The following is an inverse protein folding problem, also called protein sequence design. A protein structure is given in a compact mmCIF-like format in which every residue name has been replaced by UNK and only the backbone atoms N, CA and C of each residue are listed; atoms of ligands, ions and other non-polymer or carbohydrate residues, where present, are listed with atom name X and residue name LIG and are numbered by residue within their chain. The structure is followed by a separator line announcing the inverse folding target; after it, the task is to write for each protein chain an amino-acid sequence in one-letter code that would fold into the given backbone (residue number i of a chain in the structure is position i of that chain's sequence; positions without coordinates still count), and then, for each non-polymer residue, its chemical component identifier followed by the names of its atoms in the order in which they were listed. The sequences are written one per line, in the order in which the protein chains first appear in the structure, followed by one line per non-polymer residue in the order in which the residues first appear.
data_IF_180591289203
#
_entry.id   IF_180591289203
#
_cell.length_a   1.000
_cell.length_b   1.000
_cell.length_c   1.000
_cell.angle_alpha   90.00
_cell.angle_beta   90.00
_cell.angle_gamma   90.00
#
_symmetry.space_group_name_H-M   'P 1'
#
loop_
_entity.id
_entity.type
_entity.pdbx_description
1 polymer ?
#
# COMPACT_ATOMS: atom_id res chain seq x y z
N UNK A 1 1.36 22.10 16.12
CA UNK A 1 0.98 21.38 15.12
C UNK A 1 1.43 20.66 14.53
N UNK A 2 3.23 20.82 13.75
CA UNK A 2 3.25 20.35 12.31
C UNK A 2 4.01 18.38 12.90
N UNK A 3 4.56 18.34 14.58
CA UNK A 3 4.45 17.26 15.02
C UNK A 3 3.56 16.44 14.86
N UNK A 4 2.27 16.62 15.20
CA UNK A 4 1.14 15.61 15.28
C UNK A 4 0.84 14.85 14.45
N UNK A 5 0.57 15.56 12.92
CA UNK A 5 0.48 15.17 11.78
C UNK A 5 1.78 14.54 11.38
N UNK A 6 3.60 14.70 11.52
CA UNK A 6 4.21 14.06 10.70
C UNK A 6 3.81 12.44 11.46
N UNK A 7 3.45 12.56 12.62
CA UNK A 7 3.28 11.06 13.64
C UNK A 7 2.57 10.39 12.75
N UNK A 8 1.00 10.47 12.68
CA UNK A 8 0.03 10.62 11.74
C UNK A 8 0.62 9.81 10.82
N UNK A 9 1.63 10.38 9.62
CA UNK A 9 1.46 10.19 8.68
C UNK A 9 2.88 8.62 8.91
N UNK A 10 3.68 9.08 9.80
CA UNK A 10 4.64 8.04 9.78
C UNK A 10 4.00 6.50 10.64
N UNK A 11 2.46 6.74 11.12
CA UNK A 11 1.90 5.52 11.53
C UNK A 11 0.79 4.97 10.27
N UNK A 12 1.07 5.73 9.45
CA UNK A 12 0.11 5.40 8.03
C UNK A 12 0.88 4.81 6.95
N UNK A 13 2.01 5.16 7.04
CA UNK A 13 3.44 4.38 6.27
C UNK A 13 3.58 3.35 7.08
N UNK A 14 3.66 2.86 8.07
CA UNK A 14 3.97 2.11 9.02
C UNK A 14 2.99 0.60 8.36
N UNK A 15 1.64 1.46 8.87
CA UNK A 15 0.46 0.65 8.73
C UNK A 15 0.37 -0.15 6.89
N UNK A 16 0.47 0.94 5.70
CA UNK A 16 0.84 0.62 4.53
C UNK A 16 1.80 -0.65 3.72
N UNK A 17 2.75 -0.63 4.64
CA UNK A 17 4.33 -1.20 4.72
C UNK A 17 3.67 -2.51 5.50
N UNK A 18 3.22 -2.23 6.63
CA UNK A 18 2.32 -4.09 6.71
C UNK A 18 1.63 -4.25 6.00
N UNK A 19 0.74 -4.13 5.23
CA UNK A 19 -0.13 -4.58 4.52
C UNK A 19 0.60 -4.85 3.05
N UNK A 20 1.79 -3.76 2.78
CA UNK A 20 2.66 -4.83 1.41
C UNK A 20 3.06 -5.72 2.07
N UNK A 21 3.59 -6.04 2.99
CA UNK A 21 4.49 -7.21 3.17
C UNK A 21 3.76 -8.38 3.80
N UNK A 22 2.16 -8.25 4.13
CA UNK A 22 1.25 -9.65 3.93
C UNK A 22 0.50 -9.31 2.79
N UNK A 23 0.91 -8.91 1.68
CA UNK A 23 0.80 -8.96 0.15
C UNK A 23 1.26 -10.32 -0.31
N UNK A 24 2.99 -9.63 0.21
CA UNK A 24 4.34 -10.18 -0.30
C UNK A 24 3.95 -11.52 0.12
N UNK A 25 3.54 -11.67 1.12
CA UNK A 25 3.05 -13.40 2.09
C UNK A 25 1.84 -14.13 1.51
N UNK A 26 1.27 -13.61 0.50
CA UNK A 26 0.20 -14.22 0.09
C UNK A 26 -0.77 -14.30 0.76
N UNK A 27 -0.97 -13.16 1.98
CA UNK A 27 -2.13 -12.93 2.68
C UNK A 27 -3.02 -12.34 2.12
N UNK A 28 -4.24 -12.46 2.53
CA UNK A 28 -5.46 -11.42 1.46
C UNK A 28 -5.93 -10.93 2.52
N UNK A 29 -5.60 -10.44 4.02
CA UNK A 29 -6.44 -9.63 4.72
C UNK A 29 -6.67 -7.97 4.25
N UNK A 30 -5.07 -7.62 3.23
CA UNK A 30 -5.21 -6.39 2.96
C UNK A 30 -5.29 -6.27 1.59
N UNK A 31 -6.17 -6.66 1.22
CA UNK A 31 -7.37 -6.59 -0.28
C UNK A 31 -8.18 -5.99 0.15
N UNK A 32 -9.26 -5.02 -0.65
CA UNK A 32 -9.65 -4.34 -0.91
C UNK A 32 -11.58 -5.10 -1.55
N UNK A 33 -12.21 -4.91 -0.97
CA UNK A 33 -13.75 -5.66 -1.25
C UNK A 33 -13.65 -6.13 -2.80
N UNK A 34 -13.27 -5.27 -3.76
CA UNK A 34 -12.91 -5.48 -4.97
C UNK A 34 -12.22 -6.65 -5.42
N UNK A 35 -11.09 -6.86 -4.60
CA UNK A 35 -9.79 -7.28 -5.60
C UNK A 35 -9.87 -8.63 -4.78
N UNK A 36 -10.60 -9.15 -3.13
CA UNK A 36 -10.84 -10.19 -2.63
C UNK A 36 -12.13 -10.93 -3.47
N UNK A 37 -13.24 -10.44 -4.08
CA UNK A 37 -14.00 -10.91 -5.23
C UNK A 37 -13.04 -11.52 -5.98
N UNK A 38 -12.57 -10.43 -6.66
CA UNK A 38 -11.63 -11.20 -7.90
C UNK A 38 -10.98 -11.87 -7.36
N UNK A 39 -9.94 -11.82 -6.57
CA UNK A 39 -9.14 -13.55 -5.77
C UNK A 39 -10.60 -14.52 -5.70
N UNK A 40 -11.49 -14.49 -5.12
CA UNK A 40 -12.24 -15.56 -4.56
C UNK A 40 -12.79 -16.14 -5.54
N UNK A 41 -13.34 -15.44 -6.86
CA UNK A 41 -13.56 -15.67 -8.29
C UNK A 41 -12.55 -16.51 -9.11
N UNK A 42 -11.54 -16.03 -8.93
CA UNK A 42 -10.00 -17.30 -9.52
C UNK A 42 -10.22 -18.03 -9.01
N UNK A 43 -10.16 -17.97 -8.12
CA UNK A 43 -10.18 -19.18 -6.72
C UNK A 43 -11.00 -20.64 -7.25
N UNK A 44 -12.62 -19.98 -7.15
CA UNK A 44 -13.70 -21.01 -7.90
C UNK A 44 -13.65 -21.51 -8.92
N UNK A 45 -13.08 -20.71 -9.88
CA UNK A 45 -12.81 -20.66 -11.19
C UNK A 45 -11.34 -22.10 -11.40
N UNK A 46 -10.31 -21.96 -10.75
CA UNK A 46 -9.57 -22.90 -10.47
C UNK A 46 -10.14 -24.62 -9.76
N UNK A 47 -11.05 -24.00 -8.94
CA UNK A 47 -11.67 -25.26 -8.22
C UNK A 47 -12.32 -26.24 -9.32
N UNK A 48 -13.17 -25.03 -10.03
CA UNK A 48 -14.06 -26.09 -11.30
C UNK A 48 -13.09 -26.04 -11.74
N UNK A 49 -11.96 -25.98 -12.64
CA UNK A 49 -11.13 -26.54 -13.49
C UNK A 49 -10.82 -27.83 -13.00
N UNK A 50 -10.48 -28.37 -12.16
CA UNK A 50 -9.84 -29.14 -11.34
C UNK A 50 -10.93 -30.54 -11.02
N UNK A 51 -12.58 -30.27 -10.73
CA UNK A 51 -13.40 -30.90 -10.79
C UNK A 51 -13.44 -31.29 -12.46
N UNK A 52 -13.38 -30.51 -13.19
CA UNK A 52 -13.55 -30.86 -14.87
C UNK A 52 -12.16 -32.03 -15.62
N UNK A 53 -10.96 -31.63 -14.33
CA UNK A 53 -10.38 -32.72 -14.98
C UNK A 53 -9.11 -31.48 -16.10
N UNK A 54 -9.54 -30.02 -15.70
CA UNK A 54 -8.93 -29.25 -16.67
C UNK A 54 -7.54 -28.73 -15.89
N UNK A 55 -6.66 -27.79 -16.34
CA UNK A 55 -6.01 -26.88 -16.14
C UNK A 55 -6.18 -25.91 -15.16
N UNK A 56 -5.66 -25.50 -13.77
CA UNK A 56 -5.86 -24.64 -13.17
C UNK A 56 -4.87 -23.24 -13.69
N UNK A 57 -4.01 -23.43 -14.24
CA UNK A 57 -2.95 -21.71 -14.91
C UNK A 57 -3.58 -20.68 -15.29
N UNK A 58 -4.83 -21.09 -15.76
CA UNK A 58 -5.28 -20.09 -16.23
C UNK A 58 -6.46 -18.91 -14.41
N UNK A 59 -6.33 -19.75 -13.74
CA UNK A 59 -7.21 -19.46 -12.43
C UNK A 59 -5.22 -18.68 -11.81
N UNK A 60 -4.21 -19.35 -11.64
CA UNK A 60 -3.37 -19.20 -10.90
C UNK A 60 -3.22 -18.15 -11.49
N UNK A 61 -2.41 -17.63 -12.65
CA UNK A 61 -2.18 -16.93 -13.50
C UNK A 61 -3.43 -15.37 -13.31
N UNK A 62 -4.36 -15.72 -12.77
CA UNK A 62 -5.32 -14.41 -12.71
C UNK A 62 -5.19 -14.03 -11.31
N UNK A 63 -4.55 -15.31 -10.69
CA UNK A 63 -4.67 -14.52 -8.86
C UNK A 63 -3.22 -14.37 -8.63
N UNK A 64 -2.17 -14.30 -9.95
CA UNK A 64 -1.07 -13.82 -9.79
C UNK A 64 -1.24 -12.30 -9.59
N UNK A 65 -1.96 -11.92 -11.34
CA UNK A 65 -2.10 -10.95 -11.57
C UNK A 65 -2.82 -9.94 -10.52
N UNK A 66 -3.75 -10.66 -10.05
CA UNK A 66 -4.29 -9.89 -8.83
C UNK A 66 -3.51 -9.26 -7.78
N UNK A 67 -2.63 -10.23 -7.44
CA UNK A 67 -1.37 -10.30 -6.27
C UNK A 67 -0.74 -8.80 -6.79
N UNK A 68 0.19 -9.23 -8.02
CA UNK A 68 0.76 -7.75 -8.41
C UNK A 68 0.13 -6.46 -8.59
N UNK A 69 -1.11 -6.69 -9.06
CA UNK A 69 -1.66 -5.24 -9.29
C UNK A 69 -1.98 -4.80 -7.89
N UNK A 70 -2.25 -5.86 -6.93
CA UNK A 70 -2.74 -4.95 -4.97
C UNK A 70 -0.81 -4.03 -4.75
N UNK A 71 0.07 -5.21 -4.98
CA UNK A 71 1.45 -4.73 -4.91
C UNK A 71 1.69 -3.83 -5.02
N UNK A 72 1.37 -3.09 -6.62
CA UNK A 72 1.36 -2.10 -7.29
C UNK A 72 0.77 -0.71 -6.29
N UNK A 73 -0.72 -1.04 -6.07
CA UNK A 73 -1.42 0.06 -5.51
C UNK A 73 -1.14 0.30 -3.96
N UNK A 74 -0.56 -0.55 -3.08
CA UNK A 74 -0.08 -0.30 -2.00
C UNK A 74 1.18 0.30 -2.06
N UNK A 75 2.23 -0.17 -3.16
CA UNK A 75 3.66 1.05 -3.21
C UNK A 75 3.62 2.40 -4.08
N UNK A 76 2.26 2.48 -4.45
CA UNK A 76 1.77 3.57 -5.36
C UNK A 76 1.02 4.32 -3.45
N UNK A 77 0.57 4.09 -3.10
CA UNK A 77 -0.25 4.65 -1.97
C UNK A 77 1.46 4.89 -0.52
N UNK A 78 1.68 4.08 -0.62
CA UNK A 78 2.99 4.25 0.31
C UNK A 78 3.86 5.78 -0.02
N UNK A 79 4.61 5.93 -1.29
CA UNK A 79 5.59 6.11 -2.03
C UNK A 79 4.38 7.95 -1.95
N UNK A 80 2.89 8.15 -1.73
CA UNK A 80 2.14 9.47 -2.04
C UNK A 80 2.75 9.81 -0.23
N UNK A 81 2.34 8.72 0.79
CA UNK A 81 2.36 9.08 1.87
C UNK A 81 4.22 9.45 2.03
N UNK A 82 5.07 8.82 1.57
CA UNK A 82 6.35 9.43 1.67
C UNK A 82 6.79 10.73 1.45
N UNK A 83 5.75 10.98 0.07
CA UNK A 83 5.83 12.45 -0.28
C UNK A 83 5.23 13.40 0.80
N UNK A 84 3.98 13.17 0.74
CA UNK A 84 3.66 14.38 2.12
C UNK A 84 4.20 14.68 3.13
N UNK A 85 4.93 13.44 3.76
CA UNK A 85 5.82 13.24 4.94
C UNK A 85 6.88 14.35 4.29
N UNK A 86 7.70 14.20 3.70
CA UNK A 86 8.70 15.05 3.25
C UNK A 86 8.03 16.52 2.55
N UNK A 87 7.17 17.22 2.40
CA UNK A 87 6.57 17.85 1.91
C UNK A 87 6.37 18.78 3.61
N UNK A 88 5.50 18.20 4.31
CA UNK A 88 5.44 18.77 6.11
C UNK A 88 6.90 19.19 6.73
N UNK A 89 7.66 17.97 6.44
CA UNK A 89 9.35 18.50 7.07
C UNK A 89 10.26 19.37 6.51
N UNK A 90 9.78 19.57 5.25
CA UNK A 90 10.82 20.97 4.55
C UNK A 90 9.76 22.14 4.82
N UNK A 91 8.58 22.16 4.89
CA UNK A 91 7.79 23.59 5.31
C UNK A 91 8.23 23.40 6.79
N UNK A 92 8.46 22.84 7.96
CA UNK A 92 8.34 23.09 9.54
C UNK A 92 10.13 23.27 8.99
N UNK A 93 11.32 23.08 8.53
CA UNK A 93 12.66 23.24 8.15
C UNK A 93 12.64 24.89 7.87
N UNK A 94 12.25 25.32 7.01
CA UNK A 94 11.50 26.34 6.14
C UNK A 94 11.15 27.87 7.17
N UNK A 95 10.09 27.04 8.13
CA UNK A 95 9.46 28.34 9.29
C UNK A 95 10.82 28.30 10.14
N UNK A 96 11.73 27.02 10.49
CA UNK A 96 12.86 27.46 11.55
C UNK A 96 13.89 27.87 11.18
N UNK A 97 13.74 28.16 9.67
CA UNK A 97 14.76 29.38 9.11
C UNK A 97 14.96 30.57 9.27
N UNK A 98 13.54 30.48 8.95
CA UNK A 98 12.38 31.83 8.77
C UNK A 98 12.80 32.31 10.54
N UNK A 99 12.67 31.96 11.36
CA UNK A 99 12.68 32.31 12.62
C UNK A 99 13.97 32.61 13.17
N UNK A 100 15.07 31.85 12.28
CA UNK A 100 16.61 32.35 12.82
C UNK A 100 16.92 33.59 12.43
N UNK A 101 16.54 33.86 10.72
CA UNK A 101 17.08 34.69 10.26
C UNK A 101 16.52 36.18 10.98
N UNK A 102 15.34 36.06 11.77
CA UNK A 102 14.67 37.28 12.08
C UNK A 102 15.10 37.33 13.76
N UNK A 103 15.75 36.44 14.31
CA UNK A 103 16.26 36.35 15.81
C UNK A 103 18.21 36.75 15.84
N UNK A 104 18.81 37.31 14.60
CA UNK A 104 20.01 37.70 14.92
C UNK A 104 20.09 39.19 14.65
N UNK A 105 19.29 39.71 15.01
CA UNK A 105 20.08 41.12 16.06
C UNK A 105 19.38 41.51 17.32
#
# INVERSE_FOLDING_TARGET
MGNSEIRRLDREIERTAKKLEAVRRGEWWPLTSRERLSMTRAMASGARSVHKGRSTTGAENRMDSIGSAVETRLSAELMALHGERQRLITEAARAKAAKKSSGWF
#
